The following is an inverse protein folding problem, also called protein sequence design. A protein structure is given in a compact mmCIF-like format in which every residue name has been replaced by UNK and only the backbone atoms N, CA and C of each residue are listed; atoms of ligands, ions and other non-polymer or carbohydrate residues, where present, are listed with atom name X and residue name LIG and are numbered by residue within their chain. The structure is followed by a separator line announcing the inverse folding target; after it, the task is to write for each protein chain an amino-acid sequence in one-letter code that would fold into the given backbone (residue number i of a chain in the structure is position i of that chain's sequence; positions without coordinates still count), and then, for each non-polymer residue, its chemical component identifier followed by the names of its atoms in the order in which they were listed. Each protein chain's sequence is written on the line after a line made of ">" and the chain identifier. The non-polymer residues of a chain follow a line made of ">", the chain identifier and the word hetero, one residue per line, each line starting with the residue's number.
data_IF_357474775443
#
_entry.id   IF_357474775443
#
_cell.length_a   1.000
_cell.length_b   1.000
_cell.length_c   1.000
_cell.angle_alpha   90.00
_cell.angle_beta   90.00
_cell.angle_gamma   90.00
#
_symmetry.space_group_name_H-M   'P 1'
#
loop_
_entity.id
_entity.type
_entity.pdbx_description
1 polymer ?
#
# COMPACT_ATOMS: atom_id res chain seq x y z
N UNK A 1 2.10 4.00 -18.50
CA UNK A 1 0.72 4.19 -18.34
C UNK A 1 0.33 4.90 -17.00
N UNK A 2 0.05 4.49 -15.99
CA UNK A 2 0.16 5.24 -14.32
C UNK A 2 0.75 6.19 -14.68
N UNK A 3 1.99 6.47 -14.34
CA UNK A 3 2.86 7.15 -14.27
C UNK A 3 2.65 8.52 -14.98
N UNK A 4 1.60 8.69 -16.34
CA UNK A 4 1.54 9.38 -17.16
C UNK A 4 0.46 10.18 -16.64
N UNK A 5 -0.38 9.43 -15.78
CA UNK A 5 -1.61 10.07 -15.57
C UNK A 5 -1.70 10.85 -14.19
N UNK A 6 -0.20 10.42 -13.27
CA UNK A 6 -0.70 11.06 -11.99
C UNK A 6 1.10 12.47 -12.37
N UNK A 7 0.58 13.70 -11.82
CA UNK A 7 1.37 14.34 -11.67
C UNK A 7 2.76 14.71 -10.97
N UNK A 8 2.63 13.81 -10.09
CA UNK A 8 3.45 13.38 -8.96
C UNK A 8 3.31 12.12 -8.53
N UNK A 9 4.04 11.39 -8.58
CA UNK A 9 4.03 9.77 -7.70
C UNK A 9 4.68 9.56 -6.52
N UNK A 10 4.17 9.57 -5.64
CA UNK A 10 5.19 9.01 -4.37
C UNK A 10 5.24 7.72 -3.79
N UNK A 11 5.93 6.93 -3.35
CA UNK A 11 6.41 5.14 -3.00
C UNK A 11 6.31 5.40 -2.38
N UNK A 12 6.01 4.81 -1.09
CA UNK A 12 6.46 4.41 0.40
C UNK A 12 6.07 2.61 1.03
N UNK A 13 7.98 2.48 0.64
CA UNK A 13 7.51 1.05 1.43
C UNK A 13 7.35 0.86 2.77
N UNK A 14 6.94 -0.30 3.62
CA UNK A 14 6.45 -1.28 4.76
C UNK A 14 6.61 -2.47 4.44
N UNK A 15 6.74 -3.09 6.25
CA UNK A 15 6.95 -4.10 6.78
C UNK A 15 6.45 -4.15 7.71
N UNK A 16 6.81 -3.20 8.80
CA UNK A 16 6.58 -2.75 9.97
C UNK A 16 6.35 -1.32 9.91
N UNK A 17 7.38 -0.63 9.38
CA UNK A 17 7.63 1.01 9.59
C UNK A 17 7.37 1.87 8.20
N UNK A 18 7.15 2.47 7.70
CA UNK A 18 7.02 2.99 6.63
C UNK A 18 8.07 4.14 6.06
N UNK A 19 8.95 4.06 5.54
CA UNK A 19 9.84 5.10 4.82
C UNK A 19 9.47 5.64 3.11
N UNK A 20 9.48 6.81 2.81
CA UNK A 20 9.28 7.41 1.26
C UNK A 20 10.79 6.99 0.52
N UNK A 21 10.40 6.18 -0.50
CA UNK A 21 11.29 5.66 -1.55
C UNK A 21 11.08 6.15 -2.38
N UNK A 22 10.44 7.53 -2.99
CA UNK A 22 10.03 7.93 -4.31
C UNK A 22 11.47 8.13 -5.16
N UNK A 23 12.56 8.55 -4.17
CA UNK A 23 13.82 8.62 -4.96
C UNK A 23 14.56 7.63 -5.97
N UNK A 24 13.80 6.36 -5.45
CA UNK A 24 14.38 4.57 -5.62
C UNK A 24 13.42 4.46 -7.15
N UNK A 25 12.84 5.44 -7.73
CA UNK A 25 11.94 4.99 -8.60
C UNK A 25 11.90 6.26 -9.52
N UNK A 26 13.02 7.01 -9.81
CA UNK A 26 13.12 8.05 -11.12
C UNK A 26 12.98 7.64 -12.54
N UNK A 27 12.95 8.26 -13.49
CA UNK A 27 13.10 7.92 -14.83
C UNK A 27 13.92 7.01 -15.44
N UNK A 28 15.27 7.29 -14.96
CA UNK A 28 16.56 6.52 -15.13
C UNK A 28 16.32 5.07 -14.13
N UNK A 29 15.94 4.81 -13.11
CA UNK A 29 15.47 3.75 -12.21
C UNK A 29 15.61 2.53 -12.39
N UNK A 30 16.81 1.71 -12.46
CA UNK A 30 16.37 0.02 -12.28
C UNK A 30 15.43 -0.68 -11.30
N UNK A 31 13.95 -0.35 -12.06
CA UNK A 31 13.10 -1.24 -10.74
C UNK A 31 13.82 -2.11 -10.40
N UNK A 32 14.14 -3.18 -11.06
CA UNK A 32 14.89 -4.46 -10.01
C UNK A 32 16.00 -3.97 -9.24
N UNK A 33 16.43 -3.31 -9.22
CA UNK A 33 17.81 -2.40 -8.22
C UNK A 33 16.89 -2.12 -7.35
N UNK A 34 15.85 -0.67 -7.54
CA UNK A 34 15.00 -0.29 -6.72
C UNK A 34 14.32 -1.13 -5.75
N UNK A 35 13.82 -2.51 -6.45
CA UNK A 35 13.26 -3.19 -5.52
C UNK A 35 14.17 -4.01 -4.35
N UNK A 36 15.56 -4.35 -4.68
CA UNK A 36 16.75 -5.18 -3.77
C UNK A 36 17.16 -4.27 -2.78
N UNK A 37 17.18 -2.66 -3.31
CA UNK A 37 17.53 -1.54 -2.10
C UNK A 37 16.05 -1.58 -1.34
N UNK A 38 14.93 -1.86 -1.92
CA UNK A 38 14.25 -1.82 -0.79
C UNK A 38 14.02 -2.59 0.64
N UNK A 39 14.24 -3.97 -0.49
CA UNK A 39 14.63 -5.33 0.60
C UNK A 39 15.59 -5.10 1.23
N UNK A 40 17.19 -4.11 0.96
CA UNK A 40 18.29 -4.02 1.63
C UNK A 40 18.47 -2.79 2.18
N UNK A 41 18.05 -1.45 2.10
CA UNK A 41 18.32 -0.22 2.63
C UNK A 41 17.16 0.32 3.04
N UNK A 42 15.98 -0.22 3.09
CA UNK A 42 14.79 0.39 3.79
C UNK A 42 15.28 -0.29 5.27
N UNK A 43 14.83 1.12 6.08
CA UNK A 43 14.62 0.41 7.50
C UNK A 43 13.89 -0.20 8.35
N UNK A 44 13.25 -1.33 7.78
CA UNK A 44 12.19 -1.81 7.18
C UNK A 44 12.20 -3.09 8.90
N UNK A 45 12.92 -3.04 9.70
CA UNK A 45 13.32 -3.83 10.83
C UNK A 45 12.81 -3.66 11.99
N UNK A 46 11.89 -3.54 12.54
CA UNK A 46 12.07 -3.99 13.84
C UNK A 46 11.58 -5.41 14.45
N UNK A 47 12.52 -5.92 14.94
CA UNK A 47 12.12 -7.26 15.54
C UNK A 47 11.89 -8.77 15.35
N UNK A 48 11.19 -9.28 14.45
CA UNK A 48 10.50 -10.30 13.84
C UNK A 48 10.60 -10.37 12.23
N UNK A 49 10.46 -9.46 11.82
CA UNK A 49 10.46 -9.45 9.91
C UNK A 49 9.35 -9.95 9.32
N UNK A 50 8.58 -9.24 10.47
CA UNK A 50 6.52 -9.80 9.89
C UNK A 50 6.12 -8.58 9.89
N UNK A 51 5.19 -8.71 8.73
CA UNK A 51 4.29 -7.40 8.59
C UNK A 51 3.31 -6.75 9.38
N UNK A 52 3.45 -6.11 10.20
CA UNK A 52 2.31 -4.93 10.69
C UNK A 52 2.00 -3.42 9.78
N UNK A 53 1.37 -3.97 9.46
CA UNK A 53 -0.44 -2.85 8.84
C UNK A 53 -0.42 -2.05 9.69
N UNK A 54 -0.48 -2.13 10.31
CA UNK A 54 -1.14 -1.28 12.12
C UNK A 54 0.06 -0.14 12.07
N UNK A 55 1.07 -0.79 12.63
CA UNK A 55 2.40 0.05 12.99
C UNK A 55 2.91 1.05 11.56
N UNK A 56 2.64 0.15 10.40
CA UNK A 56 3.09 1.22 9.41
C UNK A 56 2.10 2.02 8.75
N UNK A 57 0.54 2.42 9.32
CA UNK A 57 0.03 3.51 9.27
C UNK A 57 0.09 4.37 10.12
N UNK A 58 0.99 3.64 11.82
CA UNK A 58 1.00 5.04 12.51
C UNK A 58 2.13 5.84 12.15
N UNK A 59 3.03 4.24 11.75
CA UNK A 59 4.57 5.52 11.34
C UNK A 59 4.45 6.63 9.78
N UNK A 60 3.15 6.27 8.90
CA UNK A 60 3.10 7.11 8.06
C UNK A 60 2.15 8.04 8.46
N UNK A 61 1.44 8.00 8.78
CA UNK A 61 0.77 9.25 9.75
C UNK A 61 1.53 10.22 10.36
N UNK A 62 2.64 9.74 11.20
CA UNK A 62 3.73 10.33 12.24
C UNK A 62 5.06 11.09 11.33
N UNK A 63 5.63 10.33 10.24
CA UNK A 63 6.61 10.83 9.36
C UNK A 63 5.93 11.91 8.37
N UNK A 64 5.06 11.66 8.07
CA UNK A 64 4.49 12.38 6.56
C UNK A 64 3.10 12.59 6.62
N UNK A 65 2.96 13.59 7.69
CA UNK A 65 1.39 14.07 8.05
C UNK A 65 0.21 14.98 6.79
N UNK A 66 1.41 15.76 6.44
CA UNK A 66 1.20 15.95 5.04
C UNK A 66 0.61 15.91 3.78
N UNK A 67 0.96 14.41 3.82
CA UNK A 67 1.06 14.10 2.10
C UNK A 67 0.07 13.75 1.46
N UNK A 68 -1.58 13.08 2.31
CA UNK A 68 -2.56 12.72 1.80
C UNK A 68 -3.20 14.09 1.77
N UNK A 69 -4.35 14.33 1.01
CA UNK A 69 -5.40 15.54 0.64
C UNK A 69 -6.23 15.14 -0.18
N UNK A 70 -7.53 16.17 -0.31
CA UNK A 70 -8.38 15.38 -0.87
C UNK A 70 -8.47 15.64 -2.66
N UNK A 71 -7.15 15.91 -2.99
CA UNK A 71 -6.43 15.74 -4.34
C UNK A 71 -5.54 14.66 -4.54
N UNK A 72 -5.30 13.96 -3.14
CA UNK A 72 -4.51 12.27 -3.63
C UNK A 72 -5.52 11.49 -3.81
N UNK A 73 -4.57 10.50 -4.63
CA UNK A 73 -5.13 8.91 -4.68
C UNK A 73 -4.35 8.00 -3.77
N UNK A 74 -4.72 7.60 -2.54
CA UNK A 74 -4.13 6.14 -2.21
C UNK A 74 -4.48 5.09 -2.68
N UNK A 75 -3.32 4.16 -2.88
CA UNK A 75 -3.18 3.11 -3.37
C UNK A 75 -1.92 2.18 -2.59
N UNK A 76 -2.98 1.09 -1.68
CA UNK A 76 -2.21 -0.08 -1.10
C UNK A 76 -1.55 -1.16 -2.12
N UNK A 77 -0.76 -1.45 -1.90
CA UNK A 77 -0.15 -2.63 -2.25
C UNK A 77 0.27 -4.02 -1.19
N UNK A 78 -0.28 -4.45 -0.80
CA UNK A 78 0.32 -5.61 0.23
C UNK A 78 -1.24 -6.90 0.36
N UNK A 79 -0.96 -8.09 1.22
CA UNK A 79 -1.61 -8.99 1.50
C UNK A 79 -2.68 -9.01 2.59
N UNK A 80 -2.44 -8.18 3.17
CA UNK A 80 -3.31 -8.08 4.40
C UNK A 80 -2.79 -9.15 5.63
N UNK A 81 -1.82 -9.52 5.53
CA UNK A 81 -1.07 -10.10 6.74
C UNK A 81 -0.72 -9.91 7.95
N UNK A 82 -1.38 -9.79 9.00
CA UNK A 82 -1.25 -9.15 10.45
C UNK A 82 -0.20 -9.13 11.00
N UNK A 83 0.07 -10.50 10.93
CA UNK A 83 0.63 -11.22 12.20
C UNK A 83 -0.29 -11.51 13.56
N UNK A 84 -1.60 -11.35 13.63
CA UNK A 84 -2.45 -11.23 14.79
C UNK A 84 -1.82 -10.08 15.29
N UNK A 85 -1.84 -8.62 14.96
CA UNK A 85 -1.43 -7.71 15.56
C UNK A 85 -2.51 -6.61 15.17
N UNK A 86 -2.57 -5.73 16.06
CA UNK A 86 -3.96 -4.59 15.89
C UNK A 86 -3.75 -4.02 13.80
N UNK A 87 -4.82 -4.11 13.55
CA UNK A 87 -4.87 -3.57 12.07
C UNK A 87 -5.21 -2.09 11.96
N UNK A 88 -5.50 -1.60 13.06
CA UNK A 88 -5.14 -0.56 13.31
C UNK A 88 -6.41 0.74 11.95
N UNK A 89 -7.22 0.10 12.11
CA UNK A 89 -8.52 0.09 10.60
C UNK A 89 -9.15 1.69 10.99
N UNK A 90 -9.23 2.19 12.16
CA UNK A 90 -9.38 3.76 12.24
C UNK A 90 -8.78 4.76 11.67
N UNK A 91 -7.20 4.27 11.70
CA UNK A 91 -6.10 4.92 10.80
C UNK A 91 -6.16 5.00 9.28
N UNK A 92 -6.52 3.72 8.83
CA UNK A 92 -6.78 3.67 7.82
C UNK A 92 -8.28 4.49 7.17
N UNK A 93 -9.25 4.36 7.94
CA UNK A 93 -10.43 4.77 7.51
C UNK A 93 -9.62 6.37 7.56
N UNK A 94 -9.44 7.13 8.38
CA UNK A 94 -8.62 8.53 8.40
C UNK A 94 -7.97 8.74 7.18
N UNK A 95 -6.74 7.77 6.56
CA UNK A 95 -6.52 8.07 5.57
C UNK A 95 -6.80 7.72 4.13
N UNK A 96 -8.04 7.00 4.54
CA UNK A 96 -9.11 6.32 3.49
C UNK A 96 -9.86 8.11 2.73
N UNK A 97 -10.30 9.07 3.93
CA UNK A 97 -11.16 10.06 4.22
C UNK A 97 -10.30 10.93 3.69
N UNK A 98 -9.07 11.03 3.61
CA UNK A 98 -8.50 11.91 3.55
C UNK A 98 -7.98 12.30 1.73
N UNK A 99 -7.91 11.00 1.16
CA UNK A 99 -7.70 10.68 0.16
C UNK A 99 -9.12 11.09 -1.03
N UNK A 100 -8.97 11.52 -2.02
CA UNK A 100 -9.98 11.57 -2.97
C UNK A 100 -10.73 10.46 -3.11
N UNK A 101 -9.77 9.31 -3.35
CA UNK A 101 -9.63 7.95 -3.72
C UNK A 101 -8.53 7.33 -3.29
N UNK A 102 -9.26 5.98 -2.92
CA UNK A 102 -8.76 5.20 -2.37
C UNK A 102 -8.45 3.77 -2.07
N UNK A 103 -7.59 2.44 -3.12
CA UNK A 103 -7.92 1.32 -3.13
C UNK A 103 -6.64 -0.08 -2.89
N UNK A 104 -7.13 -0.98 -2.50
CA UNK A 104 -6.00 -2.18 -1.76
C UNK A 104 -5.97 -3.24 -3.15
N UNK A 105 -4.47 -3.07 -3.47
CA UNK A 105 -4.69 -4.33 -4.51
C UNK A 105 -3.54 -5.12 -3.99
N UNK A 106 -4.31 -6.23 -3.61
CA UNK A 106 -3.94 -7.33 -2.55
C UNK A 106 -3.47 -8.74 -3.82
N UNK A 107 -2.33 -9.19 -3.48
CA UNK A 107 -1.84 -10.18 -4.34
C UNK A 107 -2.48 -12.19 -4.24
N UNK A 108 -2.86 -12.06 -2.96
CA UNK A 108 -3.69 -13.16 -2.83
C UNK A 108 -5.00 -13.62 -3.32
N UNK A 109 -5.00 -14.74 -3.55
CA UNK A 109 -6.75 -15.01 -3.69
C UNK A 109 -7.69 -15.13 -3.24
N UNK A 110 -8.62 -14.30 -3.38
CA UNK A 110 -9.75 -13.86 -2.30
C UNK A 110 -10.76 -14.82 -1.87
N UNK A 111 -10.50 -16.00 -2.29
CA UNK A 111 -10.54 -16.87 -1.19
C UNK A 111 -9.86 -17.73 0.24
N UNK A 112 -8.85 -17.21 0.04
CA UNK A 112 -7.86 -17.26 1.35
C UNK A 112 -7.98 -16.05 2.33
N UNK A 113 -8.73 -14.93 1.71
CA UNK A 113 -8.58 -13.56 2.76
C UNK A 113 -9.53 -14.14 4.14
N UNK A 114 -8.83 -13.50 4.84
CA UNK A 114 -9.17 -13.82 6.51
C UNK A 114 -9.09 -15.32 6.85
N UNK A 115 -8.09 -16.20 5.89
CA UNK A 115 -7.39 -16.90 6.65
C UNK A 115 -6.32 -16.78 7.85
N UNK A 116 -5.92 -17.43 8.45
CA UNK A 116 -5.00 -17.42 9.30
C UNK A 116 -4.77 -16.20 9.85
N UNK A 117 -3.96 -15.33 9.50
CA UNK A 117 -3.47 -13.93 10.24
C UNK A 117 -3.89 -13.02 9.35
N UNK A 118 -4.70 -13.58 8.45
CA UNK A 118 -5.15 -11.89 7.53
C UNK A 118 -6.12 -11.43 8.44
N UNK A 119 -5.77 -10.05 8.08
CA UNK A 119 -6.67 -8.85 8.75
C UNK A 119 -7.61 -8.47 7.52
N UNK A 120 -7.54 -9.09 6.15
CA UNK A 120 -8.42 -8.62 5.00
C UNK A 120 -9.79 -7.99 5.53
N UNK A 121 -10.80 -9.07 6.25
CA UNK A 121 -11.87 -8.95 6.35
C UNK A 121 -12.40 -7.32 7.10
N UNK A 122 -11.30 -6.83 8.20
CA UNK A 122 -11.73 -5.72 8.45
C UNK A 122 -11.01 -4.56 7.84
N UNK A 123 -10.06 -4.65 6.96
CA UNK A 123 -10.02 -3.64 6.11
C UNK A 123 -10.75 -3.47 4.99
N UNK A 124 -11.46 -4.42 4.58
CA UNK A 124 -12.49 -4.77 3.38
C UNK A 124 -13.56 -3.53 4.08
N UNK A 125 -14.33 -3.11 4.91
CA UNK A 125 -15.04 -2.56 5.45
C UNK A 125 -14.83 -1.23 5.43
N UNK A 126 -13.54 -0.86 5.06
CA UNK A 126 -12.89 0.47 5.56
C UNK A 126 -12.32 1.10 3.88
N UNK A 127 -11.67 0.00 3.00
CA UNK A 127 -11.20 0.33 1.94
C UNK A 127 -11.34 -0.49 0.67
N UNK A 128 -11.93 -0.16 -0.16
CA UNK A 128 -12.07 -1.29 -1.77
C UNK A 128 -10.83 -1.49 -2.12
N UNK A 129 -11.25 -3.19 -1.84
CA UNK A 129 -9.49 -4.23 -1.93
C UNK A 129 -10.15 -4.82 -3.29
N UNK A 130 -9.07 -5.42 -4.04
CA UNK A 130 -9.18 -5.90 -5.09
C UNK A 130 -8.02 -6.81 -5.51
N UNK A 131 -8.34 -8.09 -5.76
CA UNK A 131 -7.90 -9.40 -6.29
C UNK A 131 -6.78 -8.56 -7.85
N UNK A 132 -5.23 -8.91 -7.15
CA UNK A 132 -4.40 -8.05 -8.12
C UNK A 132 -3.17 -9.26 -8.01
N UNK A 133 -2.86 -10.36 -8.76
CA UNK A 133 -1.96 -11.09 -8.77
C UNK A 133 -1.57 -11.67 -9.87
N UNK A 134 -1.78 -10.55 -11.00
CA UNK A 134 -0.95 -10.94 -12.15
C UNK A 134 -1.33 -9.42 -13.45
N UNK A 135 -0.27 -9.68 -13.96
CA UNK A 135 -0.26 -7.73 -15.44
C UNK A 135 -1.74 -7.91 -15.95
N UNK A 136 -2.32 -8.55 -16.19
CA UNK A 136 -4.06 -8.97 -16.26
C UNK A 136 -4.91 -8.16 -15.20
N UNK A 137 -4.73 -8.87 -14.17
CA UNK A 137 -6.13 -8.03 -13.48
C UNK A 137 -5.54 -6.55 -13.19
N UNK A 138 -4.17 -6.36 -13.12
CA UNK A 138 -3.73 -4.85 -12.46
C UNK A 138 -4.32 -4.25 -13.95
N UNK A 139 -4.33 -4.62 -15.14
CA UNK A 139 -4.61 -3.80 -16.19
C UNK A 139 -6.48 -3.41 -15.99
N UNK A 140 -6.89 -4.40 -15.69
CA UNK A 140 -8.31 -4.81 -15.18
C UNK A 140 -8.52 -3.66 -14.13
N UNK A 141 -8.25 -3.69 -13.13
CA UNK A 141 -8.23 -2.94 -12.34
C UNK A 141 -8.12 -1.27 -12.69
N UNK A 142 -7.05 -1.09 -13.12
CA UNK A 142 -6.50 -0.12 -13.59
C UNK A 142 -7.50 0.77 -14.46
N UNK A 143 -8.31 -0.20 -15.67
CA UNK A 143 -9.08 0.35 -16.46
C UNK A 143 -10.46 0.84 -15.70
N UNK A 144 -10.95 0.21 -14.62
CA UNK A 144 -11.91 0.21 -13.94
C UNK A 144 -11.46 1.72 -12.97
N UNK A 145 -10.59 2.32 -12.61
CA UNK A 145 -10.47 3.02 -11.87
C UNK A 145 -10.09 4.51 -12.57
N UNK A 146 -9.99 4.55 -13.91
CA UNK A 146 -9.90 5.49 -14.51
C UNK A 146 -11.20 6.33 -14.92
N UNK A 147 -11.79 7.24 -15.18
CA UNK A 147 -13.05 7.92 -15.81
C UNK A 147 -12.63 7.30 -17.50
N UNK A 148 -13.93 7.28 -18.06
CA UNK A 148 -13.57 7.60 -19.29
C UNK A 148 -13.77 8.92 -20.12
#
# INVERSE_FOLDING_TARGET
>A
ALRQQFSRVRVFAFIDTTDEVTQLFGPDSDLAVAVQRITREAGVYTRDGHSDYGHAFVSFLDQYPNVLSPRSSLLVLGDGRNNYRNPETDLLAHMVNASRHAHWLNPEPKHLWGSGDSAVPRYQDVISMHECRSAKQLASVIDALLPV
#
